data_IF_679722554598
#
_entry.id   IF_679722554598
#
_cell.length_a   1.000
_cell.length_b   1.000
_cell.length_c   1.000
_cell.angle_alpha   90.00
_cell.angle_beta   90.00
_cell.angle_gamma   90.00
#
_symmetry.space_group_name_H-M   'P 1'
#
loop_
_entity.id
_entity.type
_entity.pdbx_description
1 polymer ?
#
# COMPACT_ATOMS: atom_id res chain seq x y z
N UNK A 1 8.04 53.31 27.58
CA UNK A 1 7.03 53.65 26.08
C UNK A 1 7.71 52.86 24.83
N UNK A 2 7.27 51.70 23.98
CA UNK A 2 6.32 50.53 24.21
C UNK A 2 7.43 49.55 23.71
N UNK A 3 8.19 48.55 23.91
CA UNK A 3 8.68 47.67 23.19
C UNK A 3 7.12 46.69 22.91
N UNK A 4 6.44 46.66 21.90
CA UNK A 4 5.48 46.10 21.25
C UNK A 4 6.23 44.40 21.10
N UNK A 5 5.75 44.06 22.32
CA UNK A 5 5.27 42.20 22.40
C UNK A 5 4.34 41.61 21.28
N UNK A 6 5.12 41.68 19.76
CA UNK A 6 4.43 41.39 18.95
C UNK A 6 4.79 39.92 18.26
N UNK A 7 5.20 39.63 19.56
CA UNK A 7 6.06 37.58 19.33
C UNK A 7 4.85 36.75 20.21
N UNK A 8 3.73 37.27 19.86
CA UNK A 8 2.72 36.49 20.05
C UNK A 8 2.18 35.67 18.74
N UNK A 9 2.29 34.20 18.36
CA UNK A 9 1.80 33.67 17.56
C UNK A 9 1.88 33.60 15.87
N UNK A 10 3.06 32.95 15.73
CA UNK A 10 3.59 32.63 15.00
C UNK A 10 3.22 31.10 15.18
N UNK A 11 2.59 30.10 15.58
CA UNK A 11 2.24 29.06 15.73
C UNK A 11 0.83 28.70 15.33
N UNK A 12 0.59 27.33 14.39
CA UNK A 12 0.76 26.71 14.32
C UNK A 12 1.80 25.43 13.22
N UNK A 13 3.22 25.51 13.69
CA UNK A 13 3.75 24.74 13.83
C UNK A 13 3.15 22.99 13.80
N UNK A 14 2.26 22.85 12.80
CA UNK A 14 2.00 21.30 12.19
C UNK A 14 3.28 20.50 11.66
N UNK A 15 4.30 20.00 13.46
CA UNK A 15 5.04 19.19 13.53
C UNK A 15 4.12 18.09 14.16
N UNK A 16 3.50 17.33 13.07
CA UNK A 16 2.75 15.90 13.51
C UNK A 16 2.88 15.03 12.32
N UNK A 17 4.15 14.79 12.11
CA UNK A 17 4.74 13.89 10.92
C UNK A 17 5.52 12.58 11.55
N UNK A 18 5.56 11.91 12.41
CA UNK A 18 6.56 10.49 12.88
C UNK A 18 7.81 10.84 12.92
N UNK A 19 8.39 11.75 13.03
CA UNK A 19 9.59 12.16 12.84
C UNK A 19 10.23 13.07 14.38
N UNK A 20 9.77 12.77 15.41
CA UNK A 20 10.43 13.94 16.51
C UNK A 20 11.58 13.44 17.03
N UNK A 21 12.62 12.27 15.75
CA UNK A 21 13.93 12.19 15.86
C UNK A 21 14.82 12.42 15.04
N UNK A 22 15.57 13.74 14.42
CA UNK A 22 16.54 14.29 13.41
C UNK A 22 16.74 13.58 12.20
N UNK A 23 15.54 12.59 11.84
CA UNK A 23 15.83 11.95 10.59
C UNK A 23 14.70 12.61 9.03
N UNK A 24 15.90 12.32 7.75
CA UNK A 24 14.59 13.40 7.09
C UNK A 24 13.35 12.62 6.37
N UNK A 25 12.05 13.34 6.53
CA UNK A 25 10.57 12.49 5.76
C UNK A 25 10.74 11.51 5.22
N UNK A 26 11.59 11.89 3.99
CA UNK A 26 11.97 10.93 3.05
C UNK A 26 12.86 9.53 3.11
N UNK A 27 13.64 9.80 4.36
CA UNK A 27 14.45 8.53 4.21
C UNK A 27 13.57 7.72 5.15
N UNK A 28 12.63 7.96 6.51
CA UNK A 28 11.85 7.04 6.62
C UNK A 28 10.54 6.31 5.61
N UNK A 29 9.86 7.55 4.59
CA UNK A 29 9.01 6.98 3.51
C UNK A 29 9.87 6.04 2.78
N UNK A 30 11.26 5.90 2.50
CA UNK A 30 11.85 4.64 1.40
C UNK A 30 12.26 3.68 2.64
N UNK A 31 12.09 3.52 3.66
CA UNK A 31 12.21 2.30 4.79
C UNK A 31 11.10 1.97 4.73
N UNK A 32 10.22 2.74 5.02
CA UNK A 32 8.68 1.86 5.34
C UNK A 32 8.21 1.73 3.79
N UNK A 33 8.44 2.24 2.47
CA UNK A 33 8.40 1.38 1.39
C UNK A 33 9.34 -0.01 0.93
N UNK A 34 10.66 0.29 1.66
CA UNK A 34 11.19 -1.09 1.41
C UNK A 34 10.41 -2.14 1.97
N UNK A 35 10.32 -1.48 3.44
CA UNK A 35 9.32 -3.02 4.27
C UNK A 35 8.17 -3.38 3.62
N UNK A 36 7.60 -1.93 2.88
CA UNK A 36 5.88 -3.18 2.34
C UNK A 36 6.52 -3.96 1.51
N UNK A 37 7.61 -3.51 0.31
CA UNK A 37 8.11 -4.22 -0.58
C UNK A 37 8.27 -5.67 -0.32
N UNK A 38 9.27 -6.05 0.76
CA UNK A 38 9.41 -7.17 1.29
C UNK A 38 7.97 -7.98 1.47
N UNK A 39 7.02 -7.61 2.04
CA UNK A 39 5.75 -8.29 2.14
C UNK A 39 5.26 -8.43 1.24
N UNK A 40 4.99 -7.67 0.08
CA UNK A 40 4.36 -7.55 -0.53
C UNK A 40 5.43 -8.78 -2.02
N UNK A 41 6.63 -9.19 -1.47
CA UNK A 41 7.32 -9.71 -2.43
C UNK A 41 6.51 -11.43 -2.54
N UNK A 42 6.31 -11.73 -2.07
CA UNK A 42 5.36 -13.09 -2.63
C UNK A 42 4.52 -13.01 -3.06
N UNK A 43 3.32 -12.24 -2.86
CA UNK A 43 2.22 -11.78 -3.62
C UNK A 43 2.54 -11.23 -4.99
N UNK A 44 3.94 -10.59 -5.33
CA UNK A 44 4.40 -10.62 -6.67
C UNK A 44 4.54 -11.35 -7.51
N UNK A 45 5.75 -12.93 -6.43
CA UNK A 45 6.17 -13.50 -7.51
C UNK A 45 5.34 -14.56 -7.66
N UNK A 46 4.15 -14.62 -6.90
CA UNK A 46 2.53 -15.60 -7.18
C UNK A 46 2.12 -14.93 -8.50
N UNK A 47 1.50 -13.53 -8.47
CA UNK A 47 1.18 -12.78 -9.19
C UNK A 47 1.97 -13.13 -11.09
N UNK A 48 3.78 -13.28 -10.85
CA UNK A 48 4.49 -13.12 -12.30
C UNK A 48 4.21 -14.55 -12.56
N UNK A 49 4.09 -15.56 -11.68
CA UNK A 49 4.16 -17.12 -11.69
C UNK A 49 2.34 -17.07 -12.39
N UNK A 50 1.80 -16.91 -12.12
CA UNK A 50 0.43 -17.27 -12.54
C UNK A 50 0.32 -16.50 -14.45
N UNK A 51 0.59 -15.10 -14.48
CA UNK A 51 0.74 -14.33 -15.72
C UNK A 51 1.90 -14.88 -16.73
N UNK A 52 2.75 -15.84 -16.24
CA UNK A 52 3.38 -16.32 -16.89
C UNK A 52 3.15 -17.79 -17.16
N UNK A 53 2.59 -18.40 -16.43
CA UNK A 53 2.29 -19.75 -16.66
C UNK A 53 0.40 -19.60 -16.65
N UNK A 54 -0.22 -19.60 -17.79
CA UNK A 54 -1.19 -19.82 -18.31
C UNK A 54 -2.21 -20.82 -17.62
N UNK A 55 -2.26 -22.04 -17.77
CA UNK A 55 -2.25 -23.37 -17.68
C UNK A 55 -2.89 -23.35 -16.00
N UNK A 56 -2.20 -22.50 -14.99
CA UNK A 56 -2.03 -22.53 -13.44
C UNK A 56 -3.44 -21.71 -13.50
N UNK A 57 -4.44 -21.33 -14.60
CA UNK A 57 -5.96 -21.21 -14.25
C UNK A 57 -6.52 -22.50 -14.00
N UNK A 58 -6.77 -23.53 -14.03
CA UNK A 58 -6.64 -24.60 -13.69
C UNK A 58 -6.88 -24.50 -11.99
N UNK A 59 -6.05 -24.28 -11.30
CA UNK A 59 -6.34 -24.12 -10.31
C UNK A 59 -7.20 -23.28 -9.38
N UNK A 60 -8.00 -22.58 -10.49
CA UNK A 60 -9.27 -21.83 -9.60
C UNK A 60 -10.73 -23.06 -9.62
N UNK A 61 -10.52 -24.18 -10.03
CA UNK A 61 -11.19 -24.97 -9.68
C UNK A 61 -12.36 -24.55 -10.95
N UNK A 62 -12.32 -24.38 -12.12
CA UNK A 62 -12.98 -24.35 -13.13
C UNK A 62 -13.71 -22.57 -12.96
N UNK A 63 -13.95 -21.90 -11.79
CA UNK A 63 -14.30 -20.47 -11.83
C UNK A 63 -13.97 -19.59 -12.43
N UNK A 64 -12.64 -19.67 -13.60
CA UNK A 64 -11.97 -18.96 -14.68
C UNK A 64 -12.53 -19.91 -16.09
N UNK A 65 -13.36 -20.86 -16.36
CA UNK A 65 -13.04 -21.51 -17.09
C UNK A 65 -13.46 -20.95 -18.51
N UNK A 66 -14.33 -19.57 -18.33
CA UNK A 66 -14.98 -18.30 -19.07
C UNK A 66 -14.09 -17.69 -19.33
N UNK A 67 -12.93 -17.52 -18.86
CA UNK A 67 -11.76 -16.41 -18.40
C UNK A 67 -10.81 -16.93 -20.09
N UNK A 68 -11.00 -15.84 -20.83
CA UNK A 68 -9.94 -16.08 -22.19
C UNK A 68 -8.52 -16.98 -21.35
N UNK A 69 -7.59 -17.16 -22.05
CA UNK A 69 -6.21 -17.09 -21.63
C UNK A 69 -5.46 -15.92 -21.45
N UNK A 70 -5.76 -15.31 -22.63
CA UNK A 70 -5.19 -13.71 -22.40
C UNK A 70 -5.39 -13.01 -21.63
N UNK A 71 -7.22 -12.84 -21.41
CA UNK A 71 -7.58 -12.26 -19.86
C UNK A 71 -6.90 -12.52 -18.88
N UNK A 72 -6.85 -14.02 -18.44
CA UNK A 72 -6.10 -14.26 -17.18
C UNK A 72 -4.73 -14.05 -17.25
N UNK A 73 -4.28 -14.10 -18.36
CA UNK A 73 -2.40 -13.71 -18.06
C UNK A 73 -2.44 -12.10 -17.94
N UNK A 74 -2.90 -11.13 -18.75
CA UNK A 74 -3.11 -9.79 -18.25
C UNK A 74 -3.76 -9.05 -17.06
N UNK A 75 -4.75 -9.77 -16.72
CA UNK A 75 -5.08 -9.45 -14.93
C UNK A 75 -3.99 -9.97 -14.18
N UNK A 76 -3.12 -11.13 -14.11
CA UNK A 76 -2.04 -11.42 -13.21
C UNK A 76 -0.96 -10.22 -13.38
N UNK A 77 -0.53 -9.76 -15.28
CA UNK A 77 0.37 -8.95 -15.22
C UNK A 77 -0.24 -7.55 -14.52
N UNK A 78 -1.31 -6.67 -14.50
CA UNK A 78 -1.79 -5.71 -13.95
C UNK A 78 -1.78 -5.80 -12.33
N UNK A 79 -2.18 -6.99 -11.64
CA UNK A 79 -2.12 -7.01 -10.70
C UNK A 79 -0.27 -7.22 -10.32
N UNK A 80 0.58 -7.48 -10.42
CA UNK A 80 1.72 -7.73 -10.18
C UNK A 80 2.10 -5.96 -10.85
N UNK A 81 1.79 -5.39 -11.29
CA UNK A 81 2.03 -3.72 -11.51
C UNK A 81 1.56 -2.91 -10.79
N UNK A 82 0.09 -3.30 -10.22
CA UNK A 82 -0.03 -2.39 -9.16
C UNK A 82 0.56 -3.31 -7.59
N UNK A 83 0.70 -4.41 -7.35
CA UNK A 83 1.47 -5.07 -5.80
C UNK A 83 2.70 -4.22 -6.14
N UNK A 84 3.71 -3.95 -7.34
CA UNK A 84 5.02 -3.34 -7.17
C UNK A 84 5.04 -1.70 -7.04
N UNK A 85 3.66 -0.84 -7.75
CA UNK A 85 3.69 0.21 -7.27
C UNK A 85 3.20 0.51 -5.71
N UNK A 86 2.65 -0.11 -4.66
CA UNK A 86 2.54 -0.29 -3.48
C UNK A 86 3.58 0.34 -2.84
N UNK A 87 4.85 0.18 -2.84
CA UNK A 87 5.89 0.54 -1.71
C UNK A 87 6.14 1.91 -2.18
N UNK A 88 6.27 1.97 -3.49
CA UNK A 88 6.38 3.38 -3.53
C UNK A 88 5.32 4.66 -3.22
N UNK A 89 4.13 3.73 -3.83
CA UNK A 89 2.76 5.07 -2.95
C UNK A 89 2.83 4.91 -1.55
N UNK A 90 3.20 3.70 -0.54
CA UNK A 90 2.95 4.06 0.51
C UNK A 90 4.24 4.65 1.32
N UNK A 91 5.67 4.54 0.72
CA UNK A 91 6.70 5.44 1.16
C UNK A 91 6.39 6.48 1.04
N UNK A 92 6.10 6.94 -0.57
CA UNK A 92 5.83 8.49 -0.75
C UNK A 92 4.58 9.13 0.32
N UNK A 93 3.73 8.09 0.87
CA UNK A 93 2.62 8.69 1.70
C UNK A 93 2.91 8.87 2.98
N UNK A 94 4.04 7.84 3.45
CA UNK A 94 4.50 8.82 4.64
C UNK A 94 5.52 9.33 4.91
N UNK A 95 6.38 10.04 3.81
CA UNK A 95 7.12 10.82 3.29
C UNK A 95 6.49 12.25 3.69
N UNK A 96 5.58 12.10 2.74
CA UNK A 96 4.02 13.78 2.61
C UNK A 96 3.22 14.21 3.05
N UNK A 97 2.37 12.56 3.59
CA UNK A 97 0.98 12.97 4.22
C UNK A 97 1.37 13.21 5.85
N UNK A 98 0.32 14.13 6.34
CA UNK A 98 0.19 13.90 8.06
C UNK A 98 -0.11 12.63 8.61
N UNK A 99 0.84 12.42 9.90
CA UNK A 99 0.43 11.24 10.55
C UNK A 99 -1.10 10.67 10.76
N UNK A 100 -1.90 11.33 10.91
CA UNK A 100 -3.37 11.73 10.99
C UNK A 100 -4.41 11.23 9.47
N UNK A 101 -3.67 11.33 8.42
CA UNK A 101 -4.25 11.24 7.33
C UNK A 101 -3.95 9.79 7.20
N UNK A 102 -2.51 9.05 7.31
CA UNK A 102 -1.65 8.01 7.17
C UNK A 102 -2.43 6.71 8.30
N UNK A 103 -2.76 7.46 9.01
CA UNK A 103 -3.51 6.70 9.85
C UNK A 103 -5.05 5.88 9.48
N UNK A 104 -5.63 7.31 8.95
CA UNK A 104 -6.98 6.94 8.69
C UNK A 104 -7.18 5.62 7.33
N UNK A 105 -6.10 5.99 6.62
CA UNK A 105 -5.78 5.61 5.49
C UNK A 105 -5.34 4.22 5.45
N UNK A 106 -4.70 3.83 6.64
CA UNK A 106 -4.15 2.40 6.94
C UNK A 106 -5.26 1.49 7.95
N UNK A 107 -6.04 2.22 8.17
CA UNK A 107 -7.42 1.63 9.24
C UNK A 107 -8.58 1.35 8.23
N UNK A 108 -8.51 1.98 7.22
CA UNK A 108 -9.17 1.72 5.94
C UNK A 108 -8.72 0.45 5.21
N UNK A 109 -7.83 0.43 5.03
CA UNK A 109 -6.71 -0.79 4.46
C UNK A 109 -6.55 -2.26 5.26
N UNK A 110 -6.81 -1.96 6.17
CA UNK A 110 -6.67 -3.31 6.95
C UNK A 110 -8.26 -3.73 7.12
N UNK A 111 -9.04 -3.01 7.81
CA UNK A 111 -10.67 -3.45 7.61
C UNK A 111 -10.72 -3.78 6.26
N UNK A 112 -10.39 -3.64 5.06
CA UNK A 112 -11.04 -3.84 3.76
C UNK A 112 -9.68 -4.70 3.61
N UNK A 113 -9.25 -5.02 4.10
CA UNK A 113 -7.89 -6.43 3.93
C UNK A 113 -8.60 -7.24 4.54
N UNK A 114 -9.43 -7.32 5.94
CA UNK A 114 -10.32 -7.83 6.31
C UNK A 114 -11.34 -8.88 5.89
N UNK A 115 -12.48 -7.50 5.38
CA UNK A 115 -13.28 -8.51 4.69
C UNK A 115 -12.95 -9.15 3.45
N UNK A 116 -12.39 -8.28 2.88
CA UNK A 116 -11.81 -9.54 1.38
C UNK A 116 -11.24 -11.37 2.17
N UNK A 117 -10.42 -11.47 3.34
CA UNK A 117 -10.16 -12.47 3.81
C UNK A 117 -11.68 -13.43 4.32
N UNK A 118 -12.68 -12.44 5.02
CA UNK A 118 -13.79 -13.33 4.90
C UNK A 118 -14.49 -13.60 3.85
N UNK A 119 -14.67 -12.60 2.94
CA UNK A 119 -15.29 -13.43 2.01
C UNK A 119 -14.51 -14.14 0.76
N UNK A 120 -13.10 -14.32 0.77
CA UNK A 120 -12.23 -15.31 0.43
C UNK A 120 -12.82 -16.36 0.91
N UNK A 121 -12.52 -16.32 2.50
CA UNK A 121 -13.31 -18.06 2.73
C UNK A 121 -14.45 -18.24 2.75
N UNK A 122 -15.73 -17.47 2.74
CA UNK A 122 -16.96 -17.93 1.93
C UNK A 122 -16.91 -17.85 0.82
N UNK A 123 -16.51 -17.66 -0.16
CA UNK A 123 -17.00 -17.99 -1.83
C UNK A 123 -15.52 -18.62 -2.45
N UNK A 124 -14.13 -18.37 -1.70
CA UNK A 124 -12.92 -19.60 -2.55
C UNK A 124 -12.69 -20.77 -2.06
N UNK A 125 -12.69 -21.12 -0.72
CA UNK A 125 -13.24 -22.27 0.42
C UNK A 125 -14.72 -22.53 0.59
#
# INVERSE_FOLDING_TARGET
>A
MTERKNQRQQQPELHGGVLSGGGSPTLWGALIGLIVFVFVGVPISAAVRFATHPMSQQLFGGRLSEATVGGYTAFWWIVAIMLLALPFLVGWGVAKLSARTLTIIGGIAVAFFIVILILGQLYVF
#
